data_IF_930544789768
#
_entry.id   IF_930544789768
#
_cell.length_a   1.000
_cell.length_b   1.000
_cell.length_c   1.000
_cell.angle_alpha   90.00
_cell.angle_beta   90.00
_cell.angle_gamma   90.00
#
_symmetry.space_group_name_H-M   'P 1'
#
loop_
_entity.id
_entity.type
_entity.pdbx_description
1 polymer ?
#
# COMPACT_ATOMS: atom_id res chain seq x y z
N UNK A 1 3.56 1.49 -7.63
CA UNK A 1 3.14 2.32 -6.59
C UNK A 1 2.76 1.17 -5.35
N UNK A 2 2.65 2.07 -4.08
CA UNK A 2 2.69 1.59 -3.01
C UNK A 2 2.02 2.52 -2.20
N UNK A 3 0.64 2.61 -2.40
CA UNK A 3 -0.76 3.54 -2.20
C UNK A 3 -0.51 3.33 -0.96
N UNK A 4 -0.24 2.72 -0.05
CA UNK A 4 -1.21 2.70 1.16
C UNK A 4 0.66 2.97 2.16
N UNK A 5 1.27 3.12 1.81
CA UNK A 5 2.99 2.97 2.51
C UNK A 5 2.53 3.96 3.43
N UNK A 6 2.71 5.12 3.09
CA UNK A 6 2.56 6.38 4.00
C UNK A 6 1.47 6.41 5.43
N UNK A 7 0.16 5.70 4.85
CA UNK A 7 -0.48 5.31 6.07
C UNK A 7 -0.57 4.48 7.18
N UNK A 8 0.14 3.36 6.17
CA UNK A 8 0.50 2.09 7.53
C UNK A 8 1.58 2.64 7.96
N UNK A 9 2.63 3.20 7.75
CA UNK A 9 3.68 3.72 8.36
C UNK A 9 3.25 5.31 9.22
N UNK A 10 2.33 5.51 9.32
CA UNK A 10 1.79 7.07 10.20
C UNK A 10 0.97 6.64 10.85
N UNK A 11 0.00 5.36 11.12
CA UNK A 11 -0.53 4.61 11.53
C UNK A 11 0.17 3.73 12.82
N UNK A 12 0.99 2.98 12.17
CA UNK A 12 1.74 2.47 13.14
C UNK A 12 2.96 2.90 12.93
N UNK A 13 3.41 3.11 14.28
CA UNK A 13 4.88 4.21 14.61
C UNK A 13 5.50 2.92 15.23
N UNK A 14 5.37 2.29 15.69
CA UNK A 14 6.12 0.82 15.98
C UNK A 14 5.99 -0.20 14.95
N UNK A 15 7.19 -1.31 15.09
CA UNK A 15 7.28 -2.50 13.68
C UNK A 15 5.93 -3.04 14.23
N UNK A 16 5.07 -3.51 13.04
CA UNK A 16 4.20 -4.60 13.53
C UNK A 16 4.82 -5.98 13.59
N UNK A 17 4.87 -6.72 14.82
CA UNK A 17 5.61 -8.03 14.62
C UNK A 17 4.64 -8.76 13.89
N UNK A 18 4.78 -10.37 13.46
CA UNK A 18 4.58 -11.57 12.63
C UNK A 18 3.70 -11.65 13.49
N UNK A 19 3.22 -12.17 15.12
CA UNK A 19 1.66 -12.07 15.73
C UNK A 19 0.79 -11.13 15.41
N UNK A 20 1.11 -10.21 15.72
CA UNK A 20 0.81 -8.62 15.10
C UNK A 20 -0.17 -8.42 13.80
N UNK A 21 1.11 -8.80 12.44
CA UNK A 21 0.14 -9.35 11.58
C UNK A 21 -0.41 -10.51 10.85
N UNK A 22 -0.18 -11.61 11.52
CA UNK A 22 -1.53 -12.76 11.81
C UNK A 22 -2.75 -11.88 12.13
N UNK A 23 -2.88 -11.18 13.34
CA UNK A 23 -3.93 -10.88 13.90
C UNK A 23 -4.55 -10.08 13.34
N UNK A 24 -3.68 -8.94 12.60
CA UNK A 24 -4.62 -7.71 11.69
C UNK A 24 -5.06 -8.42 10.74
N UNK A 25 -4.28 -9.69 10.22
CA UNK A 25 -5.29 -10.58 8.83
C UNK A 25 -7.04 -10.83 9.57
N UNK A 26 -5.97 -11.37 10.76
CA UNK A 26 -7.55 -12.22 10.96
C UNK A 26 -8.84 -11.59 11.59
N UNK A 27 -8.40 -10.25 11.98
CA UNK A 27 -9.55 -9.10 12.04
C UNK A 27 -10.13 -8.61 10.86
N UNK A 28 -9.43 -8.48 9.75
CA UNK A 28 -9.77 -7.84 8.44
C UNK A 28 -9.87 -8.65 7.79
N UNK A 29 -9.61 -9.88 7.42
CA UNK A 29 -10.06 -10.36 6.33
C UNK A 29 -10.84 -11.48 6.82
N UNK A 30 -11.18 -12.00 8.25
CA UNK A 30 -12.42 -12.79 8.69
C UNK A 30 -11.90 -14.10 7.88
N UNK A 31 -13.11 -14.89 7.68
CA UNK A 31 -13.25 -16.11 7.12
C UNK A 31 -12.16 -16.07 5.56
N UNK A 32 -11.34 -15.34 5.40
CA UNK A 32 -10.36 -15.18 4.08
C UNK A 32 -9.00 -14.91 4.85
N UNK A 33 -8.93 -15.09 5.88
CA UNK A 33 -7.52 -14.68 6.32
C UNK A 33 -6.82 -15.43 6.38
N UNK A 34 -6.92 -16.94 6.33
CA UNK A 34 -6.12 -17.86 5.66
C UNK A 34 -5.60 -17.78 4.71
N UNK A 35 -6.24 -17.27 3.62
CA UNK A 35 -6.05 -17.52 2.13
C UNK A 35 -5.03 -16.09 2.13
N UNK A 36 -5.23 -15.10 2.75
CA UNK A 36 -4.33 -13.37 2.50
C UNK A 36 -2.88 -14.01 3.40
N UNK A 37 -2.77 -15.16 4.36
CA UNK A 37 -1.57 -14.92 5.02
C UNK A 37 -0.86 -16.29 4.16
N UNK A 38 -1.48 -17.06 3.34
CA UNK A 38 -1.17 -18.04 2.25
C UNK A 38 -0.64 -17.12 1.29
N UNK A 39 -1.12 -16.22 0.90
CA UNK A 39 -0.82 -15.52 -0.24
C UNK A 39 0.16 -14.17 0.06
N UNK A 40 0.22 -13.62 1.41
CA UNK A 40 1.16 -13.05 1.79
C UNK A 40 1.65 -13.28 3.76
N UNK A 41 2.60 -14.20 3.09
CA UNK A 41 2.95 -14.64 4.80
C UNK A 41 4.02 -13.79 5.30
N UNK A 42 3.97 -13.76 6.58
CA UNK A 42 4.97 -12.96 7.42
C UNK A 42 6.16 -13.51 6.61
N UNK A 43 6.78 -12.33 6.65
CA UNK A 43 8.50 -12.38 6.66
C UNK A 43 9.39 -12.09 7.78
N UNK A 44 10.48 -13.26 7.70
CA UNK A 44 10.86 -13.79 8.87
C UNK A 44 10.75 -12.69 10.35
N UNK A 45 11.56 -12.74 11.43
CA UNK A 45 11.01 -11.76 12.45
C UNK A 45 11.07 -10.45 12.53
N UNK A 46 11.41 -9.64 11.93
CA UNK A 46 11.33 -8.25 11.92
C UNK A 46 9.99 -7.49 11.47
N UNK A 47 10.32 -5.80 11.39
CA UNK A 47 8.21 -5.31 10.97
C UNK A 47 7.60 -5.72 9.93
N UNK A 48 6.59 -5.81 9.94
CA UNK A 48 5.44 -6.38 8.90
C UNK A 48 4.42 -5.44 8.52
N UNK A 49 5.22 -3.99 8.56
CA UNK A 49 3.97 -2.99 8.49
C UNK A 49 4.62 -2.83 6.49
N UNK A 50 5.35 -3.19 5.86
CA UNK A 50 5.60 -2.79 4.21
C UNK A 50 4.84 -3.84 3.97
N UNK A 51 4.66 -5.36 4.49
CA UNK A 51 3.58 -6.86 3.94
C UNK A 51 1.82 -6.04 4.25
N UNK A 52 2.19 -5.49 5.30
CA UNK A 52 0.36 -4.51 5.68
C UNK A 52 0.44 -3.66 4.49
N UNK A 53 1.31 -2.99 4.30
CA UNK A 53 0.75 -1.99 3.15
C UNK A 53 0.58 -2.17 1.91
N UNK A 54 1.90 -3.48 1.52
CA UNK A 54 1.17 -4.15 0.38
C UNK A 54 -0.12 -4.59 0.38
N UNK A 55 -0.44 -5.32 1.89
CA UNK A 55 -1.84 -6.08 1.39
C UNK A 55 -3.03 -5.13 1.16
N UNK A 56 -2.72 -4.10 1.83
CA UNK A 56 -3.98 -3.28 2.14
C UNK A 56 -3.76 -1.94 0.43
N UNK A 57 -2.82 -2.22 -0.54
CA UNK A 57 -2.80 -1.50 -1.74
C UNK A 57 -3.08 -2.46 -2.58
N UNK A 58 -3.14 -3.49 -2.35
CA UNK A 58 -3.60 -4.26 -3.08
C UNK A 58 -5.31 -4.68 -2.75
N UNK A 59 -5.81 -4.14 -1.88
CA UNK A 59 -7.38 -4.65 -1.29
C UNK A 59 -8.01 -3.55 -1.71
N UNK A 60 -7.35 -2.27 -1.02
CA UNK A 60 -8.22 -0.72 -1.17
C UNK A 60 -8.04 -0.47 -2.81
N UNK A 61 -6.89 -0.44 -3.43
CA UNK A 61 -6.73 0.07 -4.64
C UNK A 61 -6.67 -0.90 -6.14
N UNK A 62 -5.61 -1.38 -5.97
CA UNK A 62 -5.23 -2.08 -6.73
C UNK A 62 -6.44 -3.41 -7.66
N UNK A 63 -6.85 -4.35 -6.73
CA UNK A 63 -7.94 -5.59 -6.91
C UNK A 63 -9.49 -4.52 -7.21
N UNK A 64 -9.87 -3.49 -6.49
CA UNK A 64 -10.70 -2.87 -7.20
C UNK A 64 -10.67 -1.91 -8.19
N UNK A 65 -9.78 -1.81 -8.60
CA UNK A 65 -9.69 -1.13 -9.84
C UNK A 65 -9.14 -2.04 -11.05
N UNK A 66 -8.72 -3.20 -10.84
CA UNK A 66 -8.55 -3.89 -11.86
C UNK A 66 -10.44 -4.92 -11.90
N UNK A 67 -10.58 -4.99 -10.72
CA UNK A 67 -12.10 -5.11 -11.26
C UNK A 67 -13.34 -4.67 -11.75
N UNK A 68 -13.06 -2.81 -11.83
CA UNK A 68 -13.52 -1.83 -12.35
C UNK A 68 -13.29 -2.15 -13.84
N UNK A 69 -11.85 -2.11 -13.95
CA UNK A 69 -11.36 -2.24 -15.88
C UNK A 69 -11.62 -3.28 -16.58
N UNK A 70 -12.50 -4.38 -15.64
CA UNK A 70 -12.97 -5.69 -16.76
C UNK A 70 -14.25 -5.33 -16.93
N UNK A 71 -15.41 -4.29 -16.41
CA UNK A 71 -16.31 -4.16 -17.40
C UNK A 71 -15.98 -3.11 -18.78
N UNK A 72 -15.33 -2.62 -19.22
CA UNK A 72 -15.47 -2.62 -20.10
C UNK A 72 -14.18 -2.30 -20.58
N UNK A 73 -14.25 -1.68 -21.83
CA UNK A 73 -13.27 -0.75 -22.57
C UNK A 73 -12.85 0.46 -21.87
N UNK A 74 -11.37 0.46 -21.07
CA UNK A 74 -11.18 1.34 -20.40
C UNK A 74 -9.68 1.60 -20.07
N UNK A 75 -8.85 2.35 -19.89
CA UNK A 75 -7.64 2.89 -19.94
C UNK A 75 -7.29 2.62 -19.07
N UNK A 76 -6.20 2.22 -18.02
CA UNK A 76 -5.87 1.72 -16.97
C UNK A 76 -4.73 2.20 -16.72
N UNK A 77 -3.30 2.76 -15.79
CA UNK A 77 -2.23 3.50 -16.01
C UNK A 77 -2.07 2.90 -14.28
N UNK A 78 -1.21 2.94 -13.99
CA UNK A 78 -0.42 2.59 -12.79
C UNK A 78 0.96 3.95 -12.50
N UNK A 79 0.89 4.62 -11.85
CA UNK A 79 1.60 5.52 -11.74
C UNK A 79 3.36 5.09 -11.14
N UNK A 80 4.43 5.37 -10.93
CA UNK A 80 5.39 4.38 -10.71
C UNK A 80 6.57 5.17 -10.18
N UNK A 81 6.61 6.54 -10.86
CA UNK A 81 7.57 8.33 -10.39
C UNK A 81 7.69 7.87 -8.75
N UNK A 82 8.80 8.18 -7.96
CA UNK A 82 9.03 8.14 -6.54
C UNK A 82 8.98 10.14 -6.97
N UNK A 83 7.81 10.66 -6.26
CA UNK A 83 8.32 11.64 -6.25
C UNK A 83 8.90 12.29 -5.10
N UNK A 84 10.61 12.50 -5.32
CA UNK A 84 11.14 12.81 -3.94
C UNK A 84 11.66 14.91 -4.02
N UNK A 85 10.51 15.20 -4.33
CA UNK A 85 11.03 16.78 -3.89
C UNK A 85 11.47 16.94 -2.22
N UNK A 86 12.21 18.18 -2.02
CA UNK A 86 12.40 18.43 -0.79
C UNK A 86 11.31 18.88 0.29
N UNK A 87 10.10 19.37 -0.36
CA UNK A 87 9.31 20.35 -0.09
C UNK A 87 7.45 19.08 0.46
N UNK A 88 8.23 17.73 0.71
CA UNK A 88 7.42 16.63 1.44
C UNK A 88 8.07 16.65 2.09
N UNK A 89 8.75 16.83 3.18
CA UNK A 89 9.46 16.66 4.57
C UNK A 89 8.22 15.75 4.94
N UNK A 90 6.67 15.85 5.19
CA UNK A 90 6.22 15.24 6.04
C UNK A 90 5.68 13.74 5.79
N UNK A 91 6.60 13.17 4.90
CA UNK A 91 6.10 12.02 3.78
C UNK A 91 7.41 11.07 3.91
N UNK A 92 8.05 11.44 5.08
CA UNK A 92 9.23 10.43 4.56
C UNK A 92 9.35 9.26 4.68
N UNK A 93 8.41 8.22 4.85
CA UNK A 93 7.95 7.00 4.50
C UNK A 93 7.80 6.49 3.32
N UNK A 94 7.61 7.56 2.39
CA UNK A 94 7.37 7.45 0.68
C UNK A 94 8.89 7.79 0.26
N UNK A 95 9.74 8.43 0.50
CA UNK A 95 11.09 9.08 0.06
C UNK A 95 11.26 7.64 -0.83
N UNK A 96 12.09 7.70 -1.96
CA UNK A 96 12.34 6.41 -2.81
C UNK A 96 11.21 5.50 -3.35
N UNK A 97 9.56 5.82 -2.86
CA UNK A 97 8.44 5.28 -3.53
C UNK A 97 7.48 6.20 -4.25
N UNK A 98 6.71 5.44 -5.18
CA UNK A 98 5.64 6.15 -5.57
C UNK A 98 4.24 5.76 -4.86
N UNK A 99 3.73 6.57 -3.89
CA UNK A 99 3.00 6.00 -3.18
C UNK A 99 1.94 7.05 -3.53
N UNK A 100 0.50 7.20 -2.91
CA UNK A 100 -0.90 7.04 -3.03
C UNK A 100 -0.53 9.16 -2.88
N UNK A 101 -1.13 9.28 -4.39
CA UNK A 101 -1.87 10.82 -4.64
C UNK A 101 -0.26 10.98 -5.24
N UNK A 102 1.16 10.90 -5.63
CA UNK A 102 2.38 10.95 -5.80
C UNK A 102 2.38 11.84 -7.32
N UNK A 103 1.34 10.77 -8.41
CA UNK A 103 1.08 11.44 -9.42
C UNK A 103 0.51 13.26 -9.93
N UNK A 104 -0.53 13.41 -8.91
CA UNK A 104 -1.36 14.61 -8.87
C UNK A 104 -0.20 15.73 -9.09
N UNK A 105 0.73 15.98 -9.04
CA UNK A 105 1.75 17.03 -9.23
C UNK A 105 1.91 16.89 -10.06
N UNK A 106 2.38 16.07 -11.32
CA UNK A 106 2.86 16.14 -12.55
C UNK A 106 1.50 16.39 -13.16
N UNK A 107 0.25 15.96 -12.97
CA UNK A 107 -1.17 16.32 -13.68
C UNK A 107 -1.57 17.59 -13.86
N UNK A 108 -0.89 18.62 -12.52
CA UNK A 108 -1.44 20.08 -12.41
C UNK A 108 0.05 20.90 -12.60
N UNK A 109 1.01 20.28 -13.13
CA UNK A 109 2.20 21.33 -13.53
C UNK A 109 2.41 22.18 -12.69
N UNK A 110 2.26 21.11 -10.89
CA UNK A 110 2.68 21.84 -9.44
C UNK A 110 4.26 21.37 -8.83
N UNK A 111 4.37 20.54 -9.96
CA UNK A 111 6.26 19.78 -8.98
C UNK A 111 7.09 20.92 -9.43
#
# INVERSE_FOLDING_TARGET
TEECRDSIYGTWQNPITPSEYIGIALVIFQENAFKILKKYPPVGFGGQRSLVARAATQWVFACSTRIFARKGATYSYVFGYPFDTEDLRNRIQCSGHACHADGIPFLFESS
#
